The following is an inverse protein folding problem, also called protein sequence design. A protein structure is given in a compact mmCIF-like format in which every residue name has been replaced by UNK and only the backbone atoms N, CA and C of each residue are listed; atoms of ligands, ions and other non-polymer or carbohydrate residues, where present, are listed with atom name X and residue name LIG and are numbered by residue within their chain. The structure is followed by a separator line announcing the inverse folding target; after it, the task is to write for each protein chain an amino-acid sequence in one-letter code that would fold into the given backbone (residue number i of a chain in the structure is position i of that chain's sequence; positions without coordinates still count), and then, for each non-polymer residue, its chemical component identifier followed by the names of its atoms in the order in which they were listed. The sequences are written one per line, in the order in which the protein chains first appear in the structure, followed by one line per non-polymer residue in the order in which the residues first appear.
data_IF_901287291340
#
_entry.id   IF_901287291340
#
_cell.length_a   1.000
_cell.length_b   1.000
_cell.length_c   1.000
_cell.angle_alpha   90.00
_cell.angle_beta   90.00
_cell.angle_gamma   90.00
#
_symmetry.space_group_name_H-M   'P 1'
#
loop_
_entity.id
_entity.type
_entity.pdbx_description
1 polymer ?
#
# COMPACT_ATOMS: atom_id res chain seq x y z
N UNK A 1 -10.29 5.70 45.09
CA UNK A 1 -8.90 4.92 46.16
C UNK A 1 -7.99 4.47 45.67
N UNK A 2 -8.25 3.19 45.07
CA UNK A 2 -7.20 2.32 44.87
C UNK A 2 -6.37 2.28 42.96
N UNK A 3 -6.69 3.64 42.31
CA UNK A 3 -6.16 4.04 41.36
C UNK A 3 -5.27 5.00 41.83
N UNK A 4 -5.25 5.94 43.10
CA UNK A 4 -4.54 7.08 43.08
C UNK A 4 -3.76 6.47 44.30
N UNK A 5 -3.64 5.42 44.68
CA UNK A 5 -2.81 4.50 46.06
C UNK A 5 -1.55 4.17 45.27
N UNK A 6 -0.79 3.80 46.23
CA UNK A 6 0.88 2.79 45.79
C UNK A 6 0.24 1.49 45.46
N UNK A 7 0.81 0.67 44.58
CA UNK A 7 0.62 -0.36 44.76
C UNK A 7 0.13 -1.00 46.30
N UNK A 8 -0.95 -2.07 46.18
CA UNK A 8 -1.19 -2.74 47.47
C UNK A 8 -0.79 -4.22 47.22
N UNK A 9 -0.32 -4.41 46.34
CA UNK A 9 0.53 -6.07 46.13
C UNK A 9 1.89 -5.89 46.45
N UNK A 10 2.63 -6.84 47.08
CA UNK A 10 3.55 -7.16 47.46
C UNK A 10 4.70 -7.74 46.38
N UNK A 11 5.81 -7.50 45.61
CA UNK A 11 6.87 -7.99 44.56
C UNK A 11 7.10 -9.30 45.72
N UNK A 12 7.16 -10.60 44.78
CA UNK A 12 6.80 -10.96 43.38
C UNK A 12 5.18 -10.83 43.87
N UNK A 13 4.63 -10.79 42.85
CA UNK A 13 2.55 -10.82 43.03
C UNK A 13 2.51 -12.59 43.23
N UNK A 14 1.85 -12.52 44.10
CA UNK A 14 1.03 -13.89 44.48
C UNK A 14 0.09 -14.57 43.15
N UNK A 15 0.13 -15.28 42.75
CA UNK A 15 -0.74 -16.38 41.38
C UNK A 15 -2.22 -15.70 41.76
N UNK A 16 -2.66 -16.03 42.81
CA UNK A 16 -3.86 -15.68 43.11
C UNK A 16 -4.44 -14.37 42.92
N UNK A 17 -3.49 -12.86 42.74
CA UNK A 17 -3.52 -11.98 42.42
C UNK A 17 -3.31 -11.71 40.81
N UNK A 18 -3.15 -12.37 40.12
CA UNK A 18 -2.23 -12.35 38.43
C UNK A 18 -3.13 -12.85 37.32
N UNK A 19 -4.51 -13.04 37.91
CA UNK A 19 -5.50 -13.82 36.85
C UNK A 19 -6.73 -12.86 37.78
N UNK A 20 -8.06 -12.63 36.68
CA UNK A 20 -9.28 -12.17 37.03
C UNK A 20 -9.99 -12.80 37.81
N UNK A 21 -11.07 -12.52 38.17
CA UNK A 21 -12.40 -13.84 39.10
C UNK A 21 -12.79 -14.38 37.79
N UNK A 22 -13.48 -15.41 37.86
CA UNK A 22 -13.91 -16.14 37.30
C UNK A 22 -15.52 -15.78 36.90
N UNK A 23 -16.07 -15.42 35.74
CA UNK A 23 -16.97 -14.33 35.17
C UNK A 23 -16.83 -12.44 35.69
N UNK A 24 -15.89 -12.21 35.89
CA UNK A 24 -15.53 -10.82 35.92
C UNK A 24 -14.88 -10.44 35.16
N UNK A 25 -14.77 -8.98 34.34
CA UNK A 25 -14.07 -8.55 33.34
C UNK A 25 -12.57 -8.53 34.15
N UNK A 26 -11.93 -8.59 33.02
CA UNK A 26 -10.08 -8.90 33.35
C UNK A 26 -9.61 -6.95 33.25
N UNK A 27 -9.49 -6.77 34.62
CA UNK A 27 -9.13 -5.99 35.10
C UNK A 27 -8.54 -5.64 36.42
N UNK A 28 -7.19 -4.94 36.59
CA UNK A 28 -6.44 -4.60 37.45
C UNK A 28 -6.86 -3.79 38.63
N UNK A 29 -7.72 -3.27 38.82
CA UNK A 29 -8.53 -2.32 39.75
C UNK A 29 -9.68 -3.48 40.47
N UNK A 30 -10.50 -4.62 39.63
CA UNK A 30 -10.83 -5.60 40.20
C UNK A 30 -10.26 -6.42 41.06
N UNK A 31 -9.25 -6.71 40.46
CA UNK A 31 -8.25 -7.65 41.39
C UNK A 31 -7.76 -6.75 42.74
N UNK A 32 -6.98 -5.63 42.79
CA UNK A 32 -7.07 -4.87 43.73
C UNK A 32 -8.12 -3.93 44.76
N UNK A 33 -9.33 -4.33 44.51
CA UNK A 33 -10.71 -4.56 45.10
C UNK A 33 -10.85 -5.29 45.66
N UNK A 34 -10.66 -7.09 45.43
CA UNK A 34 -10.82 -8.25 45.89
C UNK A 34 -9.60 -7.66 46.97
N UNK A 35 -7.91 -7.77 46.67
CA UNK A 35 -6.89 -7.78 47.42
C UNK A 35 -7.13 -6.88 48.78
N UNK A 36 -8.02 -5.70 48.51
CA UNK A 36 -8.12 -4.95 49.46
C UNK A 36 -9.42 -5.28 50.55
N UNK A 37 -10.24 -6.24 50.00
CA UNK A 37 -10.86 -6.55 50.91
C UNK A 37 -10.60 -7.63 51.45
N UNK A 38 -9.71 -8.76 51.28
CA UNK A 38 -8.80 -9.45 51.99
C UNK A 38 -8.11 -8.78 52.97
N UNK A 39 -7.19 -7.70 52.88
CA UNK A 39 -6.82 -7.40 54.19
C UNK A 39 -7.65 -6.48 55.24
N UNK A 40 -8.68 -5.81 54.77
CA UNK A 40 -9.82 -5.71 55.64
C UNK A 40 -10.12 -6.63 56.50
N UNK A 41 -10.51 -7.85 56.02
CA UNK A 41 -10.79 -8.87 57.07
C UNK A 41 -9.43 -9.61 57.64
N UNK A 42 -8.66 -9.07 57.39
CA UNK A 42 -7.09 -9.44 57.87
C UNK A 42 -6.82 -8.08 58.85
N UNK A 43 -7.75 -7.24 59.61
CA UNK A 43 -7.06 -6.12 59.84
C UNK A 43 -6.25 -5.26 59.91
N UNK A 44 -5.92 -4.84 58.22
CA UNK A 44 -4.48 -4.95 57.90
C UNK A 44 -3.72 -5.19 58.54
N UNK A 45 -3.19 -6.31 59.18
CA UNK A 45 -2.03 -6.48 59.66
C UNK A 45 -1.25 -6.88 59.30
N UNK A 46 0.21 -6.12 59.49
CA UNK A 46 1.18 -5.72 58.49
C UNK A 46 1.53 -7.53 58.02
N UNK A 47 1.77 -8.51 59.52
CA UNK A 47 2.82 -9.71 59.03
C UNK A 47 1.46 -11.02 58.75
N UNK A 48 0.18 -10.66 58.95
CA UNK A 48 -0.44 -11.55 58.25
C UNK A 48 -1.30 -11.18 56.34
N UNK A 49 -1.13 -9.47 56.63
CA UNK A 49 -1.00 -9.35 54.95
C UNK A 49 -0.27 -10.08 54.42
N UNK A 50 0.98 -9.66 54.91
CA UNK A 50 2.35 -9.71 53.96
C UNK A 50 2.02 -11.55 53.71
N UNK A 51 1.83 -12.30 54.47
CA UNK A 51 2.10 -13.82 53.80
C UNK A 51 1.07 -14.27 52.97
N UNK A 52 0.01 -12.86 52.56
CA UNK A 52 -1.01 -13.10 51.57
C UNK A 52 -0.63 -12.43 50.55
N UNK A 53 0.52 -11.94 50.50
CA UNK A 53 1.16 -10.92 49.19
C UNK A 53 0.81 -9.40 49.35
N UNK A 54 0.33 -9.12 50.15
CA UNK A 54 -0.51 -7.81 50.61
C UNK A 54 0.39 -6.38 51.33
N UNK A 55 0.19 -5.26 50.85
CA UNK A 55 0.63 -4.36 52.22
C UNK A 55 -0.22 -3.76 52.83
N UNK A 56 -0.27 -4.79 54.10
CA UNK A 56 -0.79 -4.11 54.92
C UNK A 56 -1.60 -2.43 55.61
N UNK A 57 -0.26 -1.75 55.41
CA UNK A 57 -0.35 -0.11 55.72
C UNK A 57 -0.95 0.46 54.41
N UNK A 58 -0.69 0.58 53.20
CA UNK A 58 -1.17 0.70 51.90
C UNK A 58 -2.44 0.59 51.83
N UNK A 59 -2.71 -0.81 52.13
CA UNK A 59 -4.08 -1.54 51.89
C UNK A 59 -4.86 -0.57 53.30
N UNK A 60 -4.32 0.11 54.42
CA UNK A 60 -5.22 0.53 55.29
C UNK A 60 -5.72 2.11 54.85
N UNK A 61 -4.32 3.00 53.97
CA UNK A 61 -4.77 4.39 54.05
C UNK A 61 -6.02 4.12 52.23
N UNK A 62 -5.51 2.96 51.58
CA UNK A 62 -6.26 3.36 50.54
C UNK A 62 -7.97 3.19 51.24
N UNK A 63 -7.84 2.29 52.22
CA UNK A 63 -9.25 1.96 52.56
C UNK A 63 -10.14 3.06 53.56
N UNK A 64 -9.03 4.04 54.07
CA UNK A 64 -9.35 5.47 54.76
C UNK A 64 -10.03 6.61 53.52
N UNK A 65 -9.28 6.89 52.53
CA UNK A 65 -9.29 7.31 51.43
C UNK A 65 -10.42 7.17 50.56
N UNK A 66 -10.80 5.51 50.58
CA UNK A 66 -12.13 5.32 50.13
C UNK A 66 -13.34 6.06 51.10
N UNK A 67 -12.94 5.90 52.56
CA UNK A 67 -14.10 6.21 53.31
C UNK A 67 -14.43 7.83 53.24
N UNK A 68 -13.30 8.61 53.05
CA UNK A 68 -13.25 9.93 52.67
C UNK A 68 -14.21 10.08 51.16
N UNK A 69 -13.74 9.78 50.76
CA UNK A 69 -14.87 9.52 49.05
C UNK A 69 -16.15 8.96 49.25
N UNK A 70 -16.31 7.99 50.05
CA UNK A 70 -17.91 7.78 50.10
C UNK A 70 -18.65 8.99 51.06
N UNK A 71 -18.26 9.31 52.15
CA UNK A 71 -18.61 10.27 52.81
C UNK A 71 -18.89 11.79 51.89
N UNK A 72 -17.64 12.21 50.78
CA UNK A 72 -18.14 12.96 50.20
C UNK A 72 -19.40 12.38 49.22
N UNK A 73 -19.47 11.45 49.13
CA UNK A 73 -20.62 11.23 48.36
C UNK A 73 -22.19 11.14 48.39
N UNK A 74 -21.40 10.85 50.19
CA UNK A 74 -23.31 11.13 50.78
C UNK A 74 -23.21 12.37 51.26
N UNK A 75 -22.62 13.36 51.63
CA UNK A 75 -23.09 14.65 51.15
C UNK A 75 -23.36 15.14 50.38
N UNK A 76 -23.26 14.68 49.33
CA UNK A 76 -23.84 14.91 47.73
C UNK A 76 -25.28 14.01 47.31
N UNK A 77 -25.14 13.23 48.21
CA UNK A 77 -26.56 12.68 48.33
C UNK A 77 -26.75 11.54 46.83
N UNK A 78 -25.56 10.96 46.89
CA UNK A 78 -25.42 10.29 46.04
C UNK A 78 -25.61 8.88 46.76
N UNK A 79 -25.98 7.52 45.67
CA UNK A 79 -26.44 6.16 46.51
C UNK A 79 -24.88 5.72 46.71
N UNK A 80 -24.65 5.22 47.58
CA UNK A 80 -23.47 4.63 48.46
C UNK A 80 -23.82 3.19 48.73
N UNK A 81 -25.32 2.81 48.32
CA UNK A 81 -25.57 1.40 48.52
C UNK A 81 -25.01 0.13 47.83
N UNK A 82 -24.47 -1.10 47.95
CA UNK A 82 -24.20 -2.02 47.50
C UNK A 82 -23.06 -2.06 46.20
N UNK A 83 -22.47 -3.11 45.71
CA UNK A 83 -21.14 -2.97 45.08
C UNK A 83 -20.89 -2.64 43.63
N UNK A 84 -22.44 -2.05 43.24
CA UNK A 84 -22.50 -1.61 41.57
C UNK A 84 -22.05 -2.95 40.54
N UNK A 85 -22.18 -2.44 39.53
CA UNK A 85 -21.73 -3.90 38.44
C UNK A 85 -20.12 -3.58 37.82
N UNK A 86 -19.38 -4.57 38.02
CA UNK A 86 -18.02 -4.47 37.21
C UNK A 86 -17.57 -3.48 35.80
N UNK A 87 -18.78 -3.82 35.34
CA UNK A 87 -19.16 -2.84 33.66
C UNK A 87 -19.29 -1.45 34.06
N UNK A 88 -20.59 -1.01 34.53
CA UNK A 88 -20.46 0.63 35.13
C UNK A 88 -19.61 1.32 35.46
N UNK A 89 -18.64 0.25 36.60
CA UNK A 89 -17.21 0.95 36.91
C UNK A 89 -16.44 1.04 35.40
N UNK A 90 -15.98 0.13 34.64
CA UNK A 90 -15.76 0.43 33.53
C UNK A 90 -15.76 0.89 32.45
N UNK A 91 -16.87 1.37 32.48
CA UNK A 91 -17.86 2.67 31.52
C UNK A 91 -17.38 3.88 31.96
N UNK A 92 -17.50 3.79 33.35
CA UNK A 92 -17.32 5.34 34.13
C UNK A 92 -15.51 5.74 33.82
N UNK A 93 -14.90 4.36 34.42
CA UNK A 93 -13.17 5.13 33.58
C UNK A 93 -13.44 5.46 32.35
N UNK A 94 -13.82 4.49 31.36
CA UNK A 94 -13.70 5.21 29.99
C UNK A 94 -14.47 6.40 29.77
N UNK A 95 -15.47 7.03 30.87
CA UNK A 95 -15.78 8.31 30.56
C UNK A 95 -14.84 9.17 31.24
N UNK A 96 -14.10 9.15 32.40
CA UNK A 96 -13.50 9.61 33.10
C UNK A 96 -11.83 10.05 32.41
N UNK A 97 -11.76 9.11 31.67
CA UNK A 97 -10.27 8.79 30.83
C UNK A 97 -10.10 8.07 29.16
N UNK A 98 -10.72 9.15 28.53
CA UNK A 98 -11.10 8.56 27.29
C UNK A 98 -9.78 8.76 26.83
N UNK A 99 -8.97 9.70 26.33
CA UNK A 99 -7.85 9.48 25.94
C UNK A 99 -6.55 8.10 26.10
N UNK A 100 -6.96 7.64 27.47
CA UNK A 100 -6.19 6.26 28.07
C UNK A 100 -6.95 4.54 27.28
N UNK A 101 -7.35 4.69 26.45
CA UNK A 101 -8.01 3.78 25.90
C UNK A 101 -6.33 3.10 25.00
N UNK A 102 -6.26 1.75 25.11
CA UNK A 102 -5.49 1.11 24.33
C UNK A 102 -5.66 -0.12 23.64
N UNK A 103 -5.36 -0.29 22.16
CA UNK A 103 -5.77 -1.63 21.23
C UNK A 103 -4.57 -2.41 21.23
N UNK A 104 -5.05 -3.55 21.55
CA UNK A 104 -3.95 -4.75 21.45
C UNK A 104 -3.69 -5.16 20.11
N UNK A 105 -2.32 -4.86 19.61
CA UNK A 105 -2.10 -4.98 18.08
C UNK A 105 -1.55 -5.84 17.86
N UNK A 106 -1.49 -6.94 18.79
CA UNK A 106 -0.97 -8.42 18.54
C UNK A 106 -1.15 -9.24 20.07
N UNK A 107 -1.85 -9.93 20.43
CA UNK A 107 -2.44 -10.38 21.45
C UNK A 107 -1.43 -12.13 21.37
N UNK A 108 -0.22 -12.22 20.89
CA UNK A 108 0.75 -13.17 21.08
C UNK A 108 1.90 -11.99 21.79
N UNK A 109 1.51 -10.73 22.40
CA UNK A 109 2.71 -10.22 22.69
C UNK A 109 2.13 -9.03 23.99
N UNK A 110 2.77 -8.05 24.05
CA UNK A 110 2.42 -7.07 25.36
C UNK A 110 1.97 -5.34 24.28
N UNK A 111 2.38 -5.40 23.22
CA UNK A 111 2.49 -4.45 22.36
C UNK A 111 0.62 -3.97 21.61
N UNK A 112 0.38 -2.63 22.68
CA UNK A 112 -0.65 -1.64 21.86
C UNK A 112 -0.47 -0.77 21.61
N UNK A 113 -1.79 0.07 21.01
CA UNK A 113 -1.79 1.35 20.54
C UNK A 113 -2.45 2.51 21.06
N UNK A 114 -2.07 3.76 21.63
CA UNK A 114 -3.10 4.77 22.04
C UNK A 114 -2.76 5.65 20.77
N UNK A 115 -4.03 6.64 21.26
CA UNK A 115 -3.72 7.75 20.45
C UNK A 115 -2.59 8.89 20.43
N UNK A 116 -2.20 8.82 19.67
CA UNK A 116 -0.76 9.64 19.38
C UNK A 116 0.43 8.56 19.36
N UNK A 117 0.22 7.53 19.92
CA UNK A 117 1.43 6.24 20.03
C UNK A 117 1.22 5.18 19.33
N UNK A 118 1.85 4.86 18.72
CA UNK A 118 1.63 3.64 18.15
C UNK A 118 1.98 2.34 18.24
N UNK A 119 2.74 2.68 19.45
CA UNK A 119 3.52 1.60 20.20
C UNK A 119 4.07 2.01 21.58
N UNK A 120 3.25 1.01 22.79
CA UNK A 120 3.14 1.22 23.84
C UNK A 120 2.64 -0.44 24.59
N UNK A 121 2.86 -0.56 25.48
CA UNK A 121 3.30 -2.61 25.99
C UNK A 121 2.64 -1.91 27.43
N UNK A 122 1.73 -3.38 27.56
CA UNK A 122 1.03 -3.06 28.79
C UNK A 122 2.18 -4.06 29.52
N UNK A 123 1.71 -3.20 31.01
CA UNK A 123 2.56 -4.46 32.25
C UNK A 123 2.49 -6.13 31.82
N UNK A 124 3.68 -7.09 32.18
CA UNK A 124 3.31 -8.40 32.21
C UNK A 124 2.70 -8.70 33.55
N UNK A 125 2.30 -7.84 34.52
CA UNK A 125 1.94 -8.54 35.32
C UNK A 125 0.10 -8.35 35.36
N UNK A 126 -0.37 -7.70 34.37
CA UNK A 126 -1.38 -6.80 34.72
C UNK A 126 -2.58 -8.19 33.87
N UNK A 127 -3.97 -8.16 34.70
CA UNK A 127 -5.08 -9.67 34.75
C UNK A 127 -5.20 -9.14 32.80
N UNK A 128 -5.17 -8.16 32.27
CA UNK A 128 -6.06 -8.02 31.13
C UNK A 128 -5.06 -8.33 30.12
N UNK A 129 -4.34 -9.13 30.26
CA UNK A 129 -3.26 -9.74 29.10
C UNK A 129 -4.25 -10.09 27.55
N UNK A 130 -5.03 -10.86 27.82
CA UNK A 130 -5.88 -11.31 26.83
C UNK A 130 -6.79 -10.11 25.84
N UNK A 131 -7.04 -9.38 26.71
CA UNK A 131 -8.18 -8.26 26.31
C UNK A 131 -7.56 -7.36 24.86
N UNK A 132 -8.89 -7.47 24.07
CA UNK A 132 -8.65 -6.77 22.68
C UNK A 132 -8.44 -5.29 22.66
N UNK A 133 -9.19 -4.76 23.75
CA UNK A 133 -9.22 -3.11 24.10
C UNK A 133 -9.08 -3.16 25.62
N UNK A 134 -8.40 -1.97 26.30
CA UNK A 134 -8.27 -1.49 27.97
C UNK A 134 -7.76 -0.37 27.92
N UNK A 135 -8.57 0.60 29.24
CA UNK A 135 -8.20 1.80 29.81
C UNK A 135 -6.90 1.46 30.88
N UNK A 136 -5.73 2.05 30.46
CA UNK A 136 -4.50 1.73 31.06
C UNK A 136 -4.93 3.34 32.31
N UNK A 137 -4.77 3.06 33.54
CA UNK A 137 -4.93 4.33 34.46
C UNK A 137 -3.83 5.04 34.97
N UNK A 138 -2.47 4.21 34.54
CA UNK A 138 -1.53 4.78 34.92
C UNK A 138 -0.45 4.28 33.60
N UNK A 139 0.49 5.36 33.32
CA UNK A 139 1.22 4.96 31.84
C UNK A 139 2.70 5.49 32.24
N UNK A 140 3.80 5.17 32.12
CA UNK A 140 5.02 5.49 32.72
C UNK A 140 5.89 5.32 31.49
N UNK A 141 6.81 6.17 31.21
CA UNK A 141 7.60 6.02 30.55
C UNK A 141 8.93 5.45 31.31
N UNK A 142 9.54 4.47 30.59
CA UNK A 142 10.69 3.28 31.44
C UNK A 142 11.86 4.07 30.01
N UNK A 143 13.09 4.38 30.80
CA UNK A 143 14.27 3.89 29.95
C UNK A 143 14.39 2.27 29.09
N UNK A 144 14.17 2.37 28.03
CA UNK A 144 14.38 0.92 27.45
C UNK A 144 16.40 0.76 27.26
N UNK A 145 16.54 -0.29 27.55
CA UNK A 145 17.68 -1.44 27.09
C UNK A 145 17.96 -0.75 25.21
N UNK A 146 19.48 0.32 25.62
CA UNK A 146 19.81 0.92 24.23
C UNK A 146 19.59 2.29 24.37
N UNK A 147 20.74 3.13 23.87
CA UNK A 147 20.75 4.75 23.99
C UNK A 147 19.36 5.31 23.49
N UNK A 148 18.91 5.85 24.61
CA UNK A 148 17.79 7.10 23.65
C UNK A 148 16.44 6.33 23.37
N UNK A 149 16.18 4.88 23.61
CA UNK A 149 14.93 4.61 23.40
C UNK A 149 14.14 4.54 24.47
N UNK A 150 13.16 5.55 24.78
CA UNK A 150 11.79 5.78 25.83
C UNK A 150 10.58 4.12 25.18
N UNK A 151 10.29 3.55 26.62
CA UNK A 151 9.29 2.20 26.40
C UNK A 151 8.24 3.21 26.98
N UNK A 152 7.01 3.43 26.87
CA UNK A 152 5.58 3.73 27.61
C UNK A 152 4.64 2.16 28.02
N UNK A 153 4.99 1.98 29.38
CA UNK A 153 4.55 1.12 30.07
C UNK A 153 2.90 1.71 30.30
N UNK A 154 1.94 0.54 29.74
CA UNK A 154 0.75 0.49 30.32
C UNK A 154 0.64 -0.43 31.41
N UNK A 155 0.10 0.52 33.08
CA UNK A 155 -0.22 -0.34 34.28
C UNK A 155 -1.83 0.20 34.57
N UNK A 156 -1.87 -0.62 35.32
CA UNK A 156 -3.28 -0.59 36.00
C UNK A 156 -4.28 -0.80 34.92
N UNK A 157 -4.21 -1.54 34.32
CA UNK A 157 -5.20 -1.56 33.09
C UNK A 157 -6.16 -2.80 33.43
N UNK A 158 -7.41 -2.22 32.79
CA UNK A 158 -8.76 -2.27 32.63
C UNK A 158 -9.11 -2.76 31.61
N UNK A 159 -9.62 -4.32 30.86
CA UNK A 159 -10.27 -4.53 29.86
C UNK A 159 -11.47 -3.82 29.42
N UNK A 160 -11.87 -3.35 28.53
CA UNK A 160 -12.90 -2.85 27.86
C UNK A 160 -14.05 -3.58 26.63
N UNK A 161 -14.90 -3.56 26.69
CA UNK A 161 -15.83 -3.73 25.31
C UNK A 161 -15.04 -2.61 24.89
N UNK A 162 -15.09 -2.84 23.34
CA UNK A 162 -14.97 -2.24 22.29
C UNK A 162 -16.44 -1.61 21.84
N UNK A 163 -17.33 -2.03 21.81
CA UNK A 163 -18.68 -1.38 21.66
C UNK A 163 -18.92 -0.23 22.67
N UNK A 164 -18.17 -0.34 23.46
CA UNK A 164 -18.13 1.13 24.52
C UNK A 164 -18.01 2.26 23.93
N UNK A 165 -17.24 1.98 23.05
CA UNK A 165 -16.44 3.03 22.29
C UNK A 165 -17.58 3.89 21.54
N UNK A 166 -18.64 3.48 20.20
CA UNK A 166 -19.36 4.17 19.96
C UNK A 166 -20.97 4.11 20.85
N UNK A 167 -20.89 3.69 21.96
CA UNK A 167 -22.34 3.86 22.92
C UNK A 167 -22.31 4.96 23.67
N UNK A 168 -20.57 5.44 24.27
CA UNK A 168 -20.34 6.33 24.85
C UNK A 168 -19.30 7.68 24.10
N UNK A 169 -19.08 7.22 22.96
CA UNK A 169 -18.53 8.49 22.28
C UNK A 169 -18.59 8.40 20.96
N UNK A 170 -19.96 8.46 20.47
CA UNK A 170 -20.72 8.17 18.89
C UNK A 170 -19.54 9.47 18.19
N UNK A 171 -19.43 10.60 18.30
CA UNK A 171 -18.80 11.91 17.86
C UNK A 171 -17.23 11.58 17.84
N UNK A 172 -16.50 10.89 18.73
CA UNK A 172 -15.11 10.14 18.54
C UNK A 172 -14.95 9.16 17.76
N UNK A 173 -15.97 8.39 16.96
CA UNK A 173 -15.56 7.37 16.32
C UNK A 173 -15.57 7.75 14.87
N UNK A 174 -15.06 7.22 13.67
CA UNK A 174 -15.14 7.43 12.65
C UNK A 174 -15.33 6.04 11.73
N UNK A 175 -15.78 5.53 10.65
CA UNK A 175 -15.47 4.48 10.07
C UNK A 175 -15.48 4.89 8.76
N UNK A 176 -14.49 4.64 7.87
CA UNK A 176 -14.17 5.15 6.16
C UNK A 176 -13.37 3.68 6.16
N UNK A 177 -13.71 4.01 5.03
CA UNK A 177 -13.49 2.62 3.73
C UNK A 177 -11.78 2.82 3.49
N UNK A 178 -10.61 2.05 4.06
CA UNK A 178 -9.54 2.43 3.06
C UNK A 178 -9.11 0.93 1.39
N UNK A 179 -8.57 1.91 0.77
CA UNK A 179 -8.53 1.29 -0.22
C UNK A 179 -7.09 0.91 -0.62
N UNK A 180 -6.65 -0.48 -0.46
CA UNK A 180 -5.28 -0.72 -0.33
C UNK A 180 -4.65 -1.85 -1.43
N UNK A 181 -3.64 -1.82 -1.62
CA UNK A 181 -2.65 -2.91 -2.71
C UNK A 181 -2.23 -4.17 -1.77
N UNK A 182 -2.64 -5.42 -2.08
CA UNK A 182 -1.95 -6.26 -1.03
C UNK A 182 -0.96 -6.79 -2.05
N UNK A 183 0.20 -6.74 -1.68
CA UNK A 183 1.60 -7.34 -2.68
C UNK A 183 1.27 -9.01 -2.90
N UNK A 184 0.90 -9.94 -1.48
CA UNK A 184 0.46 -10.91 -1.49
C UNK A 184 -0.01 -11.86 -2.63
N UNK A 185 -0.98 -10.97 -2.95
CA UNK A 185 -2.57 -11.54 -3.13
C UNK A 185 -2.62 -10.35 -4.41
N UNK A 186 -1.51 -9.76 -5.07
CA UNK A 186 -1.76 -8.50 -5.94
C UNK A 186 -2.76 -8.07 -6.47
N UNK A 187 -3.74 -7.71 -5.69
CA UNK A 187 -5.10 -7.21 -5.96
C UNK A 187 -5.19 -5.81 -5.17
N UNK A 188 -6.59 -5.51 -5.55
CA UNK A 188 -6.45 -4.08 -4.50
C UNK A 188 -7.71 -4.58 -3.30
N UNK A 189 -7.67 -4.28 -2.54
CA UNK A 189 -8.55 -4.67 -1.20
C UNK A 189 -9.05 -3.32 -0.46
N UNK A 190 -10.57 -3.95 -0.07
CA UNK A 190 -11.13 -2.53 0.28
C UNK A 190 -11.22 -3.15 1.83
N UNK A 191 -10.89 -1.97 3.13
CA UNK A 191 -11.11 -2.75 4.23
C UNK A 191 -11.94 -1.87 5.07
N UNK A 192 -13.24 -1.83 5.59
CA UNK A 192 -13.93 -0.58 6.71
C UNK A 192 -12.97 -0.24 7.78
N UNK A 193 -12.45 0.82 8.25
CA UNK A 193 -11.97 1.06 9.37
C UNK A 193 -12.54 1.80 10.28
N UNK A 194 -12.53 1.20 11.30
CA UNK A 194 -13.26 2.18 12.62
C UNK A 194 -11.97 2.66 12.99
N UNK A 195 -12.16 3.84 13.46
CA UNK A 195 -11.19 4.67 14.64
C UNK A 195 -11.88 5.57 15.47
N UNK A 196 -11.16 5.31 16.74
CA UNK A 196 -11.23 6.70 17.85
C UNK A 196 -10.59 7.42 17.37
N UNK A 197 -11.11 8.61 18.16
CA UNK A 197 -10.31 9.94 17.66
C UNK A 197 -9.86 10.49 16.28
N UNK A 198 -10.61 10.34 15.48
CA UNK A 198 -10.44 10.45 14.09
C UNK A 198 -9.96 11.89 13.61
N UNK A 199 -10.42 12.89 14.79
CA UNK A 199 -9.79 14.58 14.00
C UNK A 199 -8.15 14.50 14.45
N UNK A 200 -7.82 13.77 15.45
CA UNK A 200 -6.45 13.56 15.66
C UNK A 200 -5.12 12.95 14.46
N UNK A 201 -3.74 13.33 14.78
CA UNK A 201 -3.13 12.93 13.74
C UNK A 201 -2.56 11.57 13.30
N UNK A 202 -2.94 10.63 14.84
CA UNK A 202 -2.86 9.16 14.92
C UNK A 202 -4.30 9.14 15.69
N UNK A 203 -5.26 9.11 15.22
CA UNK A 203 -6.38 8.03 15.49
C UNK A 203 -6.12 6.90 15.82
N UNK A 204 -6.65 6.26 16.79
CA UNK A 204 -6.67 4.69 17.15
C UNK A 204 -7.65 3.82 16.17
N UNK A 205 -7.03 2.80 15.34
CA UNK A 205 -7.77 2.24 14.57
C UNK A 205 -8.17 1.05 15.78
N UNK A 206 -9.46 0.60 16.04
CA UNK A 206 -9.73 -0.05 16.98
C UNK A 206 -10.48 -1.56 16.14
N UNK A 207 -11.28 -1.15 14.91
CA UNK A 207 -11.74 -2.46 13.98
C UNK A 207 -11.41 -2.45 12.61
N UNK A 208 -11.47 -3.71 12.13
CA UNK A 208 -10.83 -3.66 10.68
C UNK A 208 -12.02 -4.84 9.89
N UNK A 209 -12.29 -4.34 8.95
CA UNK A 209 -13.12 -5.84 8.19
C UNK A 209 -13.11 -5.36 6.84
N UNK A 210 -12.40 -6.96 6.60
CA UNK A 210 -12.09 -6.80 4.98
C UNK A 210 -13.71 -6.47 4.38
N UNK A 211 -13.82 -5.95 3.02
CA UNK A 211 -15.41 -5.91 2.16
C UNK A 211 -15.04 -7.19 1.11
N UNK A 212 -16.08 -7.51 0.52
CA UNK A 212 -15.86 -8.40 0.05
C UNK A 212 -16.08 -7.96 -1.60
N UNK A 213 -16.84 -6.40 -1.74
CA UNK A 213 -17.07 -5.99 -2.75
C UNK A 213 -15.74 -4.54 -2.71
N UNK A 214 -15.07 -4.27 -4.03
CA UNK A 214 -14.31 -3.29 -4.07
C UNK A 214 -14.78 -2.55 -5.40
N UNK A 215 -14.65 -1.17 -5.14
CA UNK A 215 -14.45 0.02 -5.60
C UNK A 215 -14.03 -0.51 -7.09
N UNK A 216 -13.89 -0.55 -8.04
CA UNK A 216 -13.54 -0.78 -9.36
C UNK A 216 -12.77 0.98 -9.70
N UNK A 217 -13.45 2.03 -9.18
CA UNK A 217 -13.23 3.47 -9.28
C UNK A 217 -11.89 3.40 -8.82
N UNK A 218 -11.54 3.30 -7.28
CA UNK A 218 -10.36 3.13 -7.15
C UNK A 218 -9.72 2.15 -7.14
N UNK A 219 -9.87 0.99 -7.70
CA UNK A 219 -8.95 -0.02 -7.59
C UNK A 219 -8.41 0.08 -8.94
N UNK A 220 -8.75 0.92 -9.86
CA UNK A 220 -8.22 0.90 -11.29
C UNK A 220 -7.31 2.41 -10.95
N UNK A 221 -7.53 3.46 -9.78
CA UNK A 221 -6.76 4.07 -10.24
C UNK A 221 -5.03 3.42 -8.92
N UNK A 222 -5.07 2.94 -8.12
CA UNK A 222 -4.10 2.13 -7.63
C UNK A 222 -3.85 1.10 -9.13
N UNK A 223 -4.55 0.75 -9.69
CA UNK A 223 -3.69 -0.13 -10.69
C UNK A 223 -3.10 0.66 -11.98
N UNK A 224 -3.78 1.42 -12.31
CA UNK A 224 -2.87 2.86 -12.87
C UNK A 224 -1.37 3.61 -12.24
N UNK A 225 -1.82 3.40 -11.11
CA UNK A 225 -0.47 4.59 -10.39
C UNK A 225 0.78 3.45 -10.33
N UNK A 226 0.76 2.37 -10.05
CA UNK A 226 1.24 0.95 -10.23
C UNK A 226 1.87 0.60 -11.22
N UNK A 227 0.99 0.65 -12.50
CA UNK A 227 1.68 0.56 -13.88
C UNK A 227 2.53 1.51 -14.17
N UNK A 228 2.35 2.78 -14.15
CA UNK A 228 3.42 4.50 -14.31
C UNK A 228 4.43 4.31 -13.15
N UNK A 229 4.61 3.76 -12.09
CA UNK A 229 5.48 3.16 -11.07
C UNK A 229 6.42 2.23 -11.55
N UNK A 230 6.30 1.38 -13.25
CA UNK A 230 7.04 0.33 -13.21
C UNK A 230 6.91 -0.75 -12.49
N UNK A 231 5.72 -0.87 -11.48
CA UNK A 231 5.49 -2.07 -10.07
C UNK A 231 4.40 -3.07 -11.27
N UNK A 232 3.83 -3.06 -11.54
CA UNK A 232 2.96 -3.95 -12.39
C UNK A 232 3.53 -3.69 -14.21
N UNK A 233 3.94 -4.68 -14.81
CA UNK A 233 4.22 -4.68 -15.91
C UNK A 233 2.70 -5.76 -17.02
N UNK A 234 2.31 -4.82 -18.17
CA UNK A 234 1.55 -5.09 -19.07
C UNK A 234 2.25 -6.46 -19.80
N UNK A 235 2.10 -7.74 -19.93
CA UNK A 235 3.22 -8.84 -20.19
C UNK A 235 2.51 -8.26 -22.03
N UNK A 236 1.68 -8.12 -22.67
CA UNK A 236 1.23 -7.61 -23.92
C UNK A 236 1.34 -6.17 -24.73
N UNK A 237 1.82 -5.42 -23.60
CA UNK A 237 2.55 -3.92 -24.11
C UNK A 237 3.82 -4.30 -24.35
N UNK A 238 3.61 -4.74 -25.98
CA UNK A 238 5.09 -5.31 -26.61
C UNK A 238 5.17 -4.82 -27.54
N UNK A 239 6.44 -5.11 -28.65
CA UNK A 239 7.23 -4.29 -29.59
C UNK A 239 6.10 -3.73 -30.70
N UNK A 240 5.10 -4.58 -30.50
CA UNK A 240 3.61 -4.08 -31.68
C UNK A 240 3.28 -2.89 -31.24
N UNK A 241 2.83 -2.21 -30.11
CA UNK A 241 2.64 -1.34 -29.25
C UNK A 241 3.38 -0.22 -29.27
N UNK A 242 4.31 -0.06 -29.12
CA UNK A 242 5.69 0.62 -29.23
C UNK A 242 5.77 0.77 -30.65
N UNK A 243 5.59 0.18 -31.53
CA UNK A 243 5.81 0.73 -32.99
C UNK A 243 4.11 1.10 -33.62
N UNK A 244 3.44 0.83 -32.65
CA UNK A 244 2.33 1.86 -33.17
C UNK A 244 2.63 3.13 -32.74
N UNK A 245 2.71 3.39 -31.47
CA UNK A 245 3.16 4.53 -30.47
C UNK A 245 3.85 5.64 -31.08
N UNK A 246 5.12 5.06 -31.90
CA UNK A 246 6.26 5.55 -32.66
C UNK A 246 5.85 5.91 -34.10
N UNK A 247 5.36 5.32 -34.33
CA UNK A 247 4.61 5.77 -36.07
C UNK A 247 3.69 6.81 -35.44
N UNK A 248 3.02 6.84 -35.05
CA UNK A 248 2.09 7.75 -34.62
C UNK A 248 2.58 9.04 -34.48
N UNK A 249 3.54 9.55 -33.32
CA UNK A 249 4.45 10.46 -32.87
C UNK A 249 4.60 10.73 -34.21
N UNK A 250 5.48 10.10 -35.28
CA UNK A 250 6.38 10.07 -36.27
C UNK A 250 5.18 11.61 -36.96
N UNK A 251 4.12 10.48 -37.48
CA UNK A 251 3.25 11.03 -38.36
C UNK A 251 2.52 12.36 -37.51
N UNK A 252 2.25 12.85 -36.39
CA UNK A 252 1.96 14.30 -35.53
C UNK A 252 2.93 15.02 -35.70
N UNK A 253 3.90 14.83 -36.21
CA UNK A 253 5.42 15.82 -36.42
C UNK A 253 5.42 16.34 -37.63
N UNK A 254 4.96 15.63 -38.38
CA UNK A 254 5.01 15.64 -39.50
C UNK A 254 3.58 16.14 -40.80
N UNK A 255 2.48 15.93 -39.67
CA UNK A 255 1.26 16.57 -40.23
C UNK A 255 0.65 16.75 -38.91
N UNK A 256 0.79 17.76 -38.60
CA UNK A 256 0.95 18.88 -37.21
C UNK A 256 -1.01 19.04 -37.41
N UNK A 257 -1.20 19.63 -38.23
CA UNK A 257 -2.61 19.93 -39.13
C UNK A 257 -3.36 18.62 -38.65
N UNK A 258 -3.67 17.62 -38.35
CA UNK A 258 -3.84 16.56 -38.25
C UNK A 258 -4.37 16.08 -36.95
N UNK A 259 -3.48 16.33 -35.48
CA UNK A 259 -3.59 16.79 -34.21
C UNK A 259 -3.78 15.25 -34.17
N UNK A 260 -2.97 14.49 -34.63
CA UNK A 260 -3.07 13.11 -33.75
C UNK A 260 -2.39 13.19 -32.17
N UNK A 261 -3.03 12.13 -31.85
CA UNK A 261 -2.71 11.92 -30.43
C UNK A 261 -1.23 11.79 -30.05
N UNK A 262 -0.55 12.06 -29.00
CA UNK A 262 1.32 12.78 -28.73
C UNK A 262 1.71 10.92 -27.93
N UNK A 263 0.58 10.57 -27.51
CA UNK A 263 0.88 9.37 -26.08
C UNK A 263 1.76 9.92 -25.61
N UNK A 264 1.50 11.27 -24.61
CA UNK A 264 2.21 11.58 -23.46
C UNK A 264 1.80 11.37 -22.35
N UNK A 265 2.67 11.34 -21.27
CA UNK A 265 2.30 11.06 -20.13
C UNK A 265 0.41 10.69 -19.68
N UNK A 266 0.15 11.70 -19.79
CA UNK A 266 -1.35 11.93 -19.39
C UNK A 266 -2.14 11.58 -20.52
N UNK A 267 -2.04 11.70 -21.64
CA UNK A 267 -2.30 10.33 -22.69
C UNK A 267 -2.94 9.14 -22.35
N UNK A 268 -1.33 8.65 -22.43
CA UNK A 268 -1.33 7.16 -21.80
C UNK A 268 -1.78 6.93 -20.51
N UNK A 269 -1.56 7.74 -19.47
CA UNK A 269 -2.71 7.50 -18.18
C UNK A 269 -4.39 6.91 -18.51
N UNK A 270 -4.82 7.96 -19.23
CA UNK A 270 -6.00 7.35 -20.18
C UNK A 270 -5.89 6.32 -20.52
N UNK A 271 -5.35 5.66 -21.89
CA UNK A 271 -5.30 4.46 -22.23
C UNK A 271 -5.42 3.29 -21.02
N UNK A 272 -4.28 3.42 -20.13
CA UNK A 272 -3.87 2.75 -19.07
C UNK A 272 -5.18 2.23 -17.84
N UNK A 273 -6.03 3.24 -17.76
CA UNK A 273 -7.49 3.52 -17.33
C UNK A 273 -8.37 2.29 -18.13
N UNK A 274 -8.29 2.73 -19.34
CA UNK A 274 -9.55 1.60 -20.22
C UNK A 274 -8.64 0.23 -20.45
N UNK A 275 -7.21 -0.02 -20.45
CA UNK A 275 -6.75 -1.25 -20.25
C UNK A 275 -7.01 -2.01 -18.98
N UNK A 276 -7.32 -1.09 -17.55
CA UNK A 276 -7.50 -1.71 -16.54
C UNK A 276 -8.90 -1.68 -16.40
N UNK A 277 -9.89 -1.32 -16.77
CA UNK A 277 -11.14 -1.08 -16.30
C UNK A 277 -11.84 -2.52 -15.75
N UNK A 278 -12.70 -2.08 -15.08
CA UNK A 278 -13.05 -3.21 -14.10
C UNK A 278 -12.29 -4.17 -13.63
N UNK A 279 -11.10 -4.37 -13.28
CA UNK A 279 -9.84 -4.72 -12.90
C UNK A 279 -9.85 -4.41 -11.42
N UNK A 280 -9.45 -5.56 -10.54
CA UNK A 280 -9.04 -5.23 -9.40
C UNK A 280 -7.96 -6.02 -8.72
N UNK A 281 -7.65 -6.44 -9.77
CA UNK A 281 -6.54 -8.13 -9.62
C UNK A 281 -5.42 -7.80 -10.54
N UNK A 282 -3.86 -8.06 -10.51
CA UNK A 282 -3.08 -7.53 -11.51
C UNK A 282 -3.22 -9.00 -12.63
N UNK A 283 -3.54 -10.23 -12.28
CA UNK A 283 -3.71 -11.51 -13.35
C UNK A 283 -5.31 -11.05 -14.13
N UNK A 284 -5.90 -10.18 -14.09
CA UNK A 284 -7.38 -9.76 -14.93
C UNK A 284 -6.33 -8.75 -15.68
N UNK A 285 -5.56 -8.20 -15.75
CA UNK A 285 -4.81 -7.13 -16.90
C UNK A 285 -3.77 -7.29 -17.38
N UNK A 286 -2.91 -8.56 -16.51
CA UNK A 286 -1.67 -8.43 -17.12
C UNK A 286 -1.58 -9.32 -18.31
N UNK A 287 -2.05 -9.55 -18.93
CA UNK A 287 -2.28 -10.55 -20.36
C UNK A 287 -3.48 -10.05 -21.16
N UNK A 288 -4.09 -9.05 -20.87
CA UNK A 288 -4.41 -8.18 -21.98
C UNK A 288 -4.24 -7.48 -23.12
N UNK A 289 -4.74 -7.68 -24.15
CA UNK A 289 -3.98 -7.31 -25.68
C UNK A 289 -4.28 -5.61 -25.66
N UNK A 290 -2.83 -4.83 -25.37
CA UNK A 290 -2.95 -3.29 -25.59
C UNK A 290 -2.85 -3.06 -26.32
N UNK A 291 -2.55 -3.33 -27.22
CA UNK A 291 -2.40 -2.65 -29.26
C UNK A 291 -4.20 -2.25 -29.17
N UNK A 292 -4.65 -2.99 -29.06
CA UNK A 292 -6.43 -2.34 -29.29
C UNK A 292 -6.95 -0.98 -28.51
N UNK A 293 -6.21 -0.32 -27.16
CA UNK A 293 -6.52 0.01 -26.45
C UNK A 293 -5.68 1.30 -27.01
N UNK A 294 -4.53 1.33 -27.20
CA UNK A 294 -3.81 2.28 -27.85
C UNK A 294 -4.12 2.53 -29.28
N UNK A 295 -4.30 1.45 -30.20
CA UNK A 295 -5.35 2.09 -31.61
C UNK A 295 -6.46 2.82 -31.16
N UNK A 296 -7.56 2.54 -30.54
CA UNK A 296 -8.54 3.42 -30.38
C UNK A 296 -9.03 4.05 -29.58
N UNK A 297 -8.14 5.05 -29.29
CA UNK A 297 -7.24 5.91 -28.81
C UNK A 297 -7.40 7.24 -30.11
N UNK A 298 -7.31 6.63 -31.14
CA UNK A 298 -7.53 7.47 -32.44
C UNK A 298 -9.09 6.82 -32.68
N UNK A 299 -9.70 7.74 -33.89
CA UNK A 299 -10.61 7.35 -34.60
C UNK A 299 -10.22 6.66 -36.14
N UNK A 300 -11.25 5.73 -36.65
CA UNK A 300 -10.51 4.71 -37.41
C UNK A 300 -9.89 5.26 -38.85
N UNK A 301 -10.46 6.61 -39.53
CA UNK A 301 -9.62 7.19 -39.82
C UNK A 301 -8.61 7.50 -39.95
N UNK A 302 -8.05 7.77 -38.75
CA UNK A 302 -6.91 8.14 -38.43
C UNK A 302 -5.62 6.66 -38.36
N UNK A 303 -6.45 6.06 -37.53
CA UNK A 303 -5.60 4.62 -37.69
C UNK A 303 -5.50 4.45 -39.44
N UNK A 304 -6.39 4.49 -40.21
CA UNK A 304 -5.60 3.95 -41.77
C UNK A 304 -4.80 4.76 -42.08
N UNK A 305 -5.12 6.06 -42.01
CA UNK A 305 -3.85 7.49 -42.70
C UNK A 305 -2.61 6.98 -41.60
N UNK A 306 -2.83 6.42 -39.82
CA UNK A 306 -1.41 5.68 -39.45
C UNK A 306 -0.81 4.50 -40.44
N UNK A 307 -1.49 3.51 -40.68
CA UNK A 307 -1.45 2.51 -41.89
C UNK A 307 -0.69 2.37 -42.83
N UNK A 308 -1.23 3.87 -43.79
CA UNK A 308 -0.47 4.00 -45.03
C UNK A 308 0.54 5.11 -45.00
N UNK A 309 0.58 6.09 -43.80
CA UNK A 309 1.85 6.83 -43.94
C UNK A 309 2.92 6.53 -43.30
N UNK A 310 2.25 5.88 -42.48
CA UNK A 310 3.87 5.14 -41.32
C UNK A 310 3.71 3.36 -41.37
N UNK A 311 4.21 2.80 -42.99
CA UNK A 311 3.71 1.35 -42.84
C UNK A 311 5.02 0.37 -42.36
N UNK A 312 4.58 -0.61 -41.74
CA UNK A 312 5.57 -1.80 -41.11
C UNK A 312 6.66 -2.04 -41.91
N UNK A 313 5.99 -2.25 -43.35
CA UNK A 313 6.72 -2.63 -44.73
C UNK A 313 6.49 -1.45 -45.48
N UNK A 314 7.38 -2.07 -46.59
CA UNK A 314 7.34 -0.98 -47.89
C UNK A 314 7.93 -2.11 -48.63
N UNK A 315 7.04 -2.28 -50.10
CA UNK A 315 6.87 -3.29 -51.13
C UNK A 315 8.34 -2.62 -52.30
N UNK A 316 9.28 -2.93 -52.13
CA UNK A 316 10.51 -2.84 -53.20
C UNK A 316 10.09 -3.49 -54.65
N UNK A 317 10.90 -2.15 -56.02
CA UNK A 317 10.98 -2.89 -56.80
C UNK A 317 11.13 -4.16 -57.47
N UNK A 318 11.96 -4.60 -56.43
CA UNK A 318 12.55 -6.19 -56.46
C UNK A 318 11.49 -7.22 -55.50
N UNK A 319 10.48 -6.39 -55.94
CA UNK A 319 9.46 -7.66 -55.52
C UNK A 319 9.14 -8.12 -53.35
N UNK A 320 10.56 -7.94 -52.85
CA UNK A 320 10.72 -8.14 -51.87
C UNK A 320 10.22 -6.94 -50.76
N UNK A 321 9.92 -7.10 -49.50
CA UNK A 321 9.32 -6.50 -48.28
C UNK A 321 10.68 -6.13 -47.62
N UNK A 322 10.75 -4.77 -47.27
CA UNK A 322 11.89 -3.76 -46.53
C UNK A 322 10.84 -3.70 -45.43
N UNK A 323 11.35 -3.95 -44.16
CA UNK A 323 11.02 -3.98 -42.65
C UNK A 323 11.37 -2.31 -42.67
N UNK A 324 10.09 -1.86 -41.52
CA UNK A 324 10.72 -0.35 -41.38
C UNK A 324 10.35 -0.36 -39.62
N UNK A 325 11.29 0.44 -39.27
CA UNK A 325 11.67 0.11 -37.50
C UNK A 325 11.43 1.68 -37.30
N UNK A 326 10.18 1.95 -36.21
CA UNK A 326 10.43 3.45 -36.02
C UNK A 326 11.17 3.37 -34.52
N UNK A 327 11.45 4.48 -34.32
CA UNK A 327 12.83 4.80 -33.21
C UNK A 327 12.23 6.28 -32.69
N UNK A 328 12.11 6.28 -31.37
CA UNK A 328 12.01 7.70 -30.57
C UNK A 328 13.16 8.84 -30.94
N UNK A 329 14.14 8.03 -31.19
CA UNK A 329 15.54 9.06 -31.43
C UNK A 329 15.86 8.83 -33.00
N UNK A 330 15.54 9.25 -33.76
CA UNK A 330 15.99 10.06 -34.95
C UNK A 330 14.94 9.19 -36.04
N UNK A 331 15.23 9.17 -37.75
CA UNK A 331 14.72 8.71 -38.50
C UNK A 331 13.87 7.12 -38.63
N UNK A 332 13.05 6.91 -39.51
CA UNK A 332 12.99 5.31 -39.17
C UNK A 332 13.90 4.58 -40.03
N UNK A 333 14.06 3.44 -39.35
CA UNK A 333 15.03 2.79 -40.34
C UNK A 333 14.46 1.33 -40.96
N UNK A 334 14.64 1.96 -42.58
CA UNK A 334 14.80 0.96 -43.49
C UNK A 334 15.68 -0.57 -43.78
N UNK A 335 15.21 -1.74 -43.35
CA UNK A 335 15.84 -2.83 -43.06
C UNK A 335 15.87 -4.06 -43.93
N UNK A 336 16.67 -4.09 -44.79
CA UNK A 336 16.64 -4.91 -46.43
C UNK A 336 17.72 -5.31 -46.67
N UNK A 337 17.92 -6.57 -46.85
CA UNK A 337 19.01 -7.60 -47.71
C UNK A 337 19.42 -6.10 -48.92
N UNK A 338 20.60 -6.29 -48.82
CA UNK A 338 21.72 -5.73 -50.23
C UNK A 338 20.85 -6.31 -51.44
N UNK A 339 20.58 -7.11 -51.36
CA UNK A 339 19.71 -7.86 -52.56
C UNK A 339 18.21 -7.56 -53.40
N UNK A 340 17.88 -6.82 -52.55
CA UNK A 340 16.59 -6.54 -52.06
C UNK A 340 16.68 -5.02 -52.99
N UNK A 341 17.28 -4.50 -52.41
CA UNK A 341 17.65 -2.80 -52.77
C UNK A 341 18.32 -2.81 -54.31
N UNK A 342 18.83 -3.71 -54.84
CA UNK A 342 19.36 -3.46 -56.04
C UNK A 342 18.84 -2.20 -57.05
N UNK A 343 17.44 -2.66 -57.46
CA UNK A 343 16.58 -1.68 -58.38
C UNK A 343 16.10 -0.34 -57.83
N UNK A 344 16.75 0.13 -56.46
CA UNK A 344 16.47 1.02 -55.60
C UNK A 344 17.57 2.07 -56.50
N UNK A 345 16.84 3.39 -57.41
CA UNK A 345 18.56 4.12 -57.38
C UNK A 345 18.62 5.36 -56.48
N UNK A 346 17.52 5.56 -55.59
CA UNK A 346 17.02 6.80 -54.83
C UNK A 346 16.81 6.07 -53.35
N UNK A 347 16.74 7.12 -52.17
CA UNK A 347 16.50 6.31 -51.01
C UNK A 347 15.43 6.59 -50.85
N UNK A 348 14.42 5.20 -50.38
CA UNK A 348 12.74 5.25 -50.17
C UNK A 348 12.63 6.39 -49.40
N UNK A 349 11.53 6.61 -49.59
CA UNK A 349 10.58 7.63 -48.26
C UNK A 349 9.09 7.06 -48.29
N UNK A 350 9.00 7.80 -46.99
CA UNK A 350 7.45 7.60 -46.36
C UNK A 350 6.79 8.42 -46.20
N UNK A 351 5.33 8.79 -45.45
CA UNK A 351 4.92 9.56 -45.41
C UNK A 351 4.71 10.83 -46.66
N UNK A 352 4.29 9.91 -47.71
CA UNK A 352 3.52 10.98 -48.46
C UNK A 352 5.04 12.09 -49.57
N UNK A 353 6.53 11.63 -48.75
CA UNK A 353 7.75 11.54 -49.37
C UNK A 353 8.23 12.96 -48.18
N UNK A 354 7.47 12.83 -46.75
CA UNK A 354 7.86 14.15 -45.80
C UNK A 354 8.85 13.37 -45.45
N UNK A 355 9.47 12.05 -45.33
CA UNK A 355 9.80 11.07 -44.31
C UNK A 355 11.20 10.19 -45.38
N UNK A 356 12.10 10.44 -45.11
CA UNK A 356 13.32 9.66 -46.01
C UNK A 356 13.70 8.91 -44.91
N UNK A 357 13.71 7.41 -45.43
CA UNK A 357 14.50 6.36 -44.12
C UNK A 357 15.64 6.38 -44.60
N UNK A 358 16.42 6.19 -43.25
CA UNK A 358 17.51 5.47 -42.44
C UNK A 358 17.82 4.38 -42.76
N UNK A 359 19.01 3.85 -44.27
CA UNK A 359 18.67 2.80 -44.67
C UNK A 359 19.70 1.62 -43.72
N UNK A 360 19.23 0.69 -43.12
CA UNK A 360 20.09 -0.31 -41.95
C UNK A 360 20.61 -1.80 -43.63
N UNK A 361 21.11 -1.60 -44.22
CA UNK A 361 21.73 -2.25 -45.42
C UNK A 361 21.93 -3.95 -44.48
N UNK A 362 21.95 -4.98 -44.97
CA UNK A 362 21.87 -5.96 -44.41
C UNK A 362 22.62 -7.25 -45.27
N UNK A 363 23.64 -7.50 -45.08
CA UNK A 363 24.52 -9.33 -45.66
C UNK A 363 23.18 -10.02 -45.83
N UNK A 364 23.73 -11.10 -46.72
CA UNK A 364 22.89 -12.45 -46.67
C UNK A 364 22.19 -13.29 -45.46
N UNK A 365 23.65 -13.01 -44.16
CA UNK A 365 23.54 -13.57 -42.76
C UNK A 365 22.52 -12.66 -42.31
N UNK A 366 22.05 -10.86 -42.64
CA UNK A 366 21.12 -10.52 -41.61
C UNK A 366 21.92 -9.38 -40.82
N UNK A 367 23.04 -9.57 -41.16
CA UNK A 367 23.77 -8.59 -40.03
C UNK A 367 23.70 -7.31 -41.01
N UNK A 368 23.73 -6.27 -40.52
CA UNK A 368 24.28 -4.77 -40.53
C UNK A 368 25.35 -4.82 -41.39
N UNK A 369 25.53 -4.20 -42.82
CA UNK A 369 27.32 -3.88 -43.64
C UNK A 369 27.34 -2.73 -43.80
N UNK A 370 26.17 -1.70 -43.74
CA UNK A 370 25.78 0.06 -44.43
C UNK A 370 24.80 -0.08 -43.39
N UNK A 371 25.06 1.45 -42.78
CA UNK A 371 23.96 2.33 -42.39
C UNK A 371 24.20 3.55 -43.37
N UNK A 372 23.15 3.92 -44.02
CA UNK A 372 23.04 5.10 -44.84
C UNK A 372 21.62 5.80 -45.10
N UNK A 373 21.38 7.23 -45.07
CA UNK A 373 20.54 8.17 -45.93
C UNK A 373 20.29 8.79 -46.90
N UNK A 374 21.74 8.00 -48.16
CA UNK A 374 22.22 8.56 -49.26
C UNK A 374 22.27 7.17 -49.89
N UNK A 375 21.08 6.33 -50.75
CA UNK A 375 21.67 5.39 -51.61
C UNK A 375 22.24 5.05 -52.56
N UNK A 376 22.30 6.69 -53.63
CA UNK A 376 22.79 6.78 -54.34
C UNK A 376 24.09 7.05 -54.06
N UNK A 377 24.77 7.89 -53.07
CA UNK A 377 25.97 7.82 -52.81
C UNK A 377 26.78 6.48 -52.25
N UNK A 378 25.70 5.80 -51.77
CA UNK A 378 25.94 3.89 -51.64
C UNK A 378 26.88 3.43 -52.65
N UNK A 379 25.65 3.08 -53.55
CA UNK A 379 25.84 2.51 -54.86
C UNK A 379 27.53 3.42 -55.44
N UNK A 380 27.56 4.55 -55.90
CA UNK A 380 28.77 4.88 -56.19
C UNK A 380 29.91 4.89 -55.54
N UNK A 381 30.45 4.99 -54.49
CA UNK A 381 31.59 5.19 -53.38
C UNK A 381 31.66 4.74 -52.58
N UNK A 382 30.31 3.24 -52.22
CA UNK A 382 30.44 2.57 -50.87
C UNK A 382 30.56 0.92 -51.20
N UNK A 383 29.30 0.97 -51.91
CA UNK A 383 29.63 -0.76 -52.46
C UNK A 383 29.96 -1.24 -52.90
N UNK A 384 31.29 -0.97 -54.09
CA UNK A 384 32.41 -1.21 -54.74
C UNK A 384 33.08 -2.02 -53.59
N UNK A 385 33.13 -1.50 -52.73
CA UNK A 385 34.47 -1.64 -51.06
C UNK A 385 33.55 -2.88 -50.74
N UNK A 386 32.47 -2.84 -49.77
CA UNK A 386 31.59 -3.54 -49.29
C UNK A 386 31.29 -4.67 -50.33
N UNK A 387 30.92 -4.80 -51.92
CA UNK A 387 30.64 -6.05 -52.57
C UNK A 387 32.06 -7.24 -52.67
N UNK A 388 33.69 -5.99 -52.66
CA UNK A 388 34.98 -6.97 -52.44
C UNK A 388 35.08 -7.75 -51.02
N UNK A 389 34.41 -7.32 -49.88
CA UNK A 389 34.11 -8.23 -48.80
C UNK A 389 33.42 -9.67 -48.82
N UNK A 390 32.15 -8.80 -49.20
CA UNK A 390 30.63 -9.73 -49.17
C UNK A 390 30.68 -11.06 -50.74
N UNK A 391 31.49 -10.71 -51.57
CA UNK A 391 31.63 -11.49 -52.75
C UNK A 391 32.90 -13.09 -52.25
N UNK A 392 33.80 -12.51 -51.43
CA UNK A 392 34.66 -13.30 -50.96
C UNK A 392 33.93 -14.00 -49.68
N UNK A 393 33.25 -13.59 -48.55
CA UNK A 393 32.62 -14.13 -47.63
C UNK A 393 31.15 -15.16 -48.22
N UNK A 394 30.57 -15.06 -49.08
CA UNK A 394 29.37 -15.28 -50.11
C UNK A 394 29.88 -15.51 -51.35
N UNK A 395 30.56 -16.14 -51.71
CA UNK A 395 30.42 -16.47 -53.22
C UNK A 395 29.47 -16.83 -54.05
N UNK A 396 28.53 -17.21 -53.61
CA UNK A 396 27.73 -18.31 -54.35
C UNK A 396 26.14 -17.18 -54.41
N UNK A 397 26.43 -16.05 -53.80
CA UNK A 397 25.23 -14.77 -54.13
C UNK A 397 25.44 -13.84 -54.80
N UNK A 398 24.40 -13.44 -55.81
CA UNK A 398 24.85 -12.39 -56.71
C UNK A 398 24.94 -10.70 -56.02
N UNK A 399 26.16 -10.19 -56.87
CA UNK A 399 26.67 -9.02 -56.73
C UNK A 399 26.74 -8.53 -57.83
N UNK A 400 25.57 -7.63 -58.27
CA UNK A 400 25.97 -6.24 -59.51
C UNK A 400 26.15 -5.93 -59.01
#
# INVERSE_FOLDING_TARGET
ALAGERDILLRPVQSRYTHAPDGEYAADLVVRERALRQAHDLDYDPAVCGSKGLNGPTCRQAAQTARLYRDAARRLKLDDRGRGATEDLLKSLLIAFPDRVAIRRNRKNLLCAMAGQRRVELDPQSVAREAPALIALEIHELEARGEGKVRTALNLANAIDLAWLEEIYPDRVSAAIETTWNDHDQAVEQTEVHRYDAGERDALVYHRTPRMEVDLTAAEEILVARITADQLRLEKWNVDVEQWILRTRLLQRLFPNRELIAYDDDELQVIYHEIVAGAYRYKQIRTRDCLPYVQNALPWKEQQFVEQMAPLHQRLPSGMRMKIEYRADGPPRGRAKIQALYDLTSTPVIAGGRQTLLLEILGPNFRPVQVTDDLAGFWTRTYPEVKKGLKRRYPKHEWR
#
